data_IF_133326645171
#
_entry.id   IF_133326645171
#
_cell.length_a   1.000
_cell.length_b   1.000
_cell.length_c   1.000
_cell.angle_alpha   90.00
_cell.angle_beta   90.00
_cell.angle_gamma   90.00
#
_symmetry.space_group_name_H-M   'P 1'
#
loop_
_entity.id
_entity.type
_entity.pdbx_description
1 polymer ?
#
# COMPACT_ATOMS: atom_id res chain seq x y z
N UNK A 1 -6.72 -3.05 -12.99
CA UNK A 1 -7.41 -3.59 -11.71
C UNK A 1 -5.68 -3.76 -10.99
N UNK A 2 -5.11 -3.50 -10.00
CA UNK A 2 -3.71 -3.59 -9.48
C UNK A 2 -3.77 -2.36 -7.87
N UNK A 3 -3.52 -3.46 -6.85
CA UNK A 3 -3.27 -2.76 -5.74
C UNK A 3 -2.09 -1.22 -5.53
N UNK A 4 -1.40 -1.40 -7.07
CA UNK A 4 -0.27 -0.15 -7.09
C UNK A 4 -0.85 1.01 -6.37
N UNK A 5 -1.94 1.39 -7.08
CA UNK A 5 -3.04 2.53 -6.89
C UNK A 5 -2.76 2.99 -5.76
N UNK A 6 -3.00 2.15 -4.47
CA UNK A 6 -2.51 2.31 -2.83
C UNK A 6 -1.22 2.77 -2.53
N UNK A 7 -0.21 2.30 -3.41
CA UNK A 7 0.79 2.91 -2.91
C UNK A 7 1.61 3.99 -3.86
N UNK A 8 0.77 4.17 -5.20
CA UNK A 8 1.01 5.22 -5.66
C UNK A 8 -0.19 6.71 -5.24
N UNK A 9 -0.40 6.39 -4.69
CA UNK A 9 -1.50 8.04 -4.33
C UNK A 9 -0.69 8.55 -2.89
N UNK A 10 0.21 7.64 -2.13
CA UNK A 10 0.93 8.08 -1.24
C UNK A 10 1.77 9.18 -1.93
N UNK A 11 2.18 9.62 -3.23
CA UNK A 11 3.16 10.57 -3.83
C UNK A 11 2.05 11.85 -3.87
N UNK A 12 0.74 11.61 -3.48
CA UNK A 12 -0.35 12.83 -4.04
C UNK A 12 -0.17 13.56 -5.50
N UNK A 13 -0.09 12.01 -6.76
CA UNK A 13 0.39 12.19 -8.51
C UNK A 13 -1.44 11.83 -8.77
N UNK A 14 -1.54 12.74 -10.08
CA UNK A 14 -3.04 11.90 -10.63
C UNK A 14 -2.40 10.97 -10.71
N UNK A 15 -3.97 10.17 -11.20
CA UNK A 15 -4.03 8.80 -11.26
C UNK A 15 -5.38 9.04 -12.68
N UNK A 16 -5.51 7.84 -13.49
CA UNK A 16 -6.53 7.78 -14.43
C UNK A 16 -6.88 6.24 -14.57
N UNK A 17 -8.01 5.76 -14.24
CA UNK A 17 -8.17 4.45 -14.01
C UNK A 17 -9.11 4.00 -15.36
N UNK A 18 -8.00 3.35 -15.89
CA UNK A 18 -8.88 3.05 -17.42
C UNK A 18 -9.43 1.50 -16.92
N UNK A 19 -10.73 1.28 -17.12
CA UNK A 19 -11.26 -0.44 -16.84
C UNK A 19 -12.75 -0.12 -17.52
N UNK A 20 -12.20 -0.66 -18.67
CA UNK A 20 -13.41 -1.01 -20.27
C UNK A 20 -14.22 -2.13 -19.42
N UNK A 21 -13.95 -2.65 -18.57
CA UNK A 21 -14.84 -4.08 -18.46
C UNK A 21 -14.99 -4.10 -16.87
N UNK A 22 -15.02 -3.22 -16.15
CA UNK A 22 -15.33 -2.90 -14.51
C UNK A 22 -16.55 -3.65 -14.23
N UNK A 23 -17.72 -3.42 -14.55
CA UNK A 23 -19.04 -4.21 -14.40
C UNK A 23 -18.85 -5.91 -14.59
N UNK A 24 -18.08 -5.96 -15.79
CA UNK A 24 -18.08 -7.88 -15.50
C UNK A 24 -16.74 -8.33 -14.99
N UNK A 25 -15.93 -7.41 -14.76
CA UNK A 25 -14.84 -7.68 -13.53
C UNK A 25 -15.04 -7.63 -11.79
N UNK A 26 -16.20 -6.84 -11.74
CA UNK A 26 -16.89 -6.90 -9.99
C UNK A 26 -17.49 -7.86 -9.94
N UNK A 27 -18.66 -8.27 -11.35
CA UNK A 27 -19.69 -9.29 -11.60
C UNK A 27 -18.51 -10.62 -10.80
N UNK A 28 -17.94 -11.39 -11.62
CA UNK A 28 -17.00 -12.17 -11.29
C UNK A 28 -16.28 -12.04 -10.56
N UNK A 29 -15.19 -11.31 -10.10
CA UNK A 29 -14.26 -11.42 -9.01
C UNK A 29 -14.55 -10.87 -7.69
N UNK A 30 -15.91 -9.76 -8.10
CA UNK A 30 -16.12 -9.30 -6.98
C UNK A 30 -14.86 -7.98 -6.76
N UNK A 31 -15.38 -7.13 -5.48
CA UNK A 31 -14.70 -5.83 -5.25
C UNK A 31 -14.82 -5.82 -3.72
N UNK A 32 -13.42 -5.11 -2.87
CA UNK A 32 -13.73 -4.75 -1.68
C UNK A 32 -14.49 -3.42 -1.15
N UNK A 33 -14.81 -2.28 -2.61
CA UNK A 33 -15.42 -1.28 -2.72
C UNK A 33 -15.96 -1.10 -4.05
N UNK A 34 -16.26 -0.32 -4.03
CA UNK A 34 -17.08 0.65 -5.39
C UNK A 34 -15.57 1.56 -6.00
N UNK A 35 -15.42 0.66 -7.08
CA UNK A 35 -13.96 1.85 -7.64
C UNK A 35 -14.10 2.77 -8.37
N UNK A 36 -15.55 3.20 -8.92
CA UNK A 36 -16.40 4.54 -9.10
C UNK A 36 -16.28 5.27 -7.62
N UNK A 37 -17.01 4.86 -6.85
CA UNK A 37 -17.27 6.01 -5.63
C UNK A 37 -15.99 6.32 -5.02
N UNK A 38 -14.78 5.31 -4.99
CA UNK A 38 -13.66 5.15 -4.09
C UNK A 38 -11.99 5.41 -5.09
N UNK A 39 -11.96 5.63 -6.06
CA UNK A 39 -10.92 6.13 -6.77
C UNK A 39 -10.15 7.03 -6.64
N UNK A 40 -9.05 7.22 -6.94
CA UNK A 40 -8.14 8.12 -6.46
C UNK A 40 -8.38 9.31 -7.94
N UNK A 41 -9.05 8.83 -8.90
CA UNK A 41 -9.17 9.95 -9.69
C UNK A 41 -10.28 9.25 -10.70
N UNK A 42 -10.34 9.94 -12.22
CA UNK A 42 -11.58 9.53 -12.92
C UNK A 42 -11.14 7.74 -13.01
N UNK A 43 -12.18 6.87 -13.24
CA UNK A 43 -12.51 5.47 -13.77
C UNK A 43 -13.12 6.12 -14.85
N UNK A 44 -12.05 5.24 -16.15
CA UNK A 44 -12.88 5.71 -17.70
C UNK A 44 -12.99 4.12 -18.07
N UNK A 45 -14.02 4.19 -18.77
CA UNK A 45 -14.62 2.73 -19.82
C UNK A 45 -14.28 2.69 -21.15
N UNK A 46 -13.98 4.10 -22.37
CA UNK A 46 -13.42 3.74 -22.88
C UNK A 46 -12.26 4.55 -23.45
N UNK A 47 -11.74 4.44 -24.83
CA UNK A 47 -10.23 5.18 -24.91
C UNK A 47 -10.52 7.09 -25.26
N UNK A 48 -11.79 7.26 -25.31
CA UNK A 48 -12.51 8.49 -25.95
C UNK A 48 -12.47 9.03 -24.71
N UNK A 49 -12.88 8.46 -23.69
CA UNK A 49 -12.70 9.29 -22.36
C UNK A 49 -11.31 9.07 -21.32
N UNK A 50 -10.88 8.26 -21.95
CA UNK A 50 -9.23 8.45 -21.36
C UNK A 50 -8.93 9.25 -21.86
N UNK A 51 -8.31 9.79 -23.17
CA UNK A 51 -7.63 10.85 -24.03
C UNK A 51 -8.44 12.41 -23.70
N UNK A 52 -9.96 12.12 -22.99
CA UNK A 52 -10.10 13.72 -23.10
C UNK A 52 -9.83 13.72 -21.47
N UNK A 53 -9.67 12.79 -20.57
CA UNK A 53 -8.71 12.95 -19.02
C UNK A 53 -7.68 13.64 -18.74
N UNK A 54 -6.55 12.49 -20.12
CA UNK A 54 -5.32 12.88 -20.11
C UNK A 54 -5.11 14.72 -20.72
N UNK A 55 -5.83 14.73 -21.45
CA UNK A 55 -6.06 16.51 -22.20
C UNK A 55 -6.03 17.26 -21.11
N UNK A 56 -6.93 17.48 -20.17
CA UNK A 56 -7.05 18.58 -18.98
C UNK A 56 -6.37 18.14 -18.13
N UNK A 57 -5.74 16.69 -17.98
CA UNK A 57 -4.67 16.77 -16.65
C UNK A 57 -3.73 17.49 -17.41
N UNK A 58 -3.10 17.06 -19.08
CA UNK A 58 -2.03 18.20 -19.40
C UNK A 58 -2.12 20.25 -18.98
N UNK A 59 -3.30 20.11 -19.05
CA UNK A 59 -3.53 21.76 -18.93
C UNK A 59 -3.43 22.09 -17.23
N UNK A 60 -3.78 21.09 -16.23
CA UNK A 60 -4.40 21.48 -14.62
C UNK A 60 -4.04 19.53 -14.23
N UNK A 61 -3.53 19.21 -13.00
CA UNK A 61 -3.71 18.60 -12.07
C UNK A 61 -5.15 18.81 -10.90
N UNK A 62 -5.58 19.79 -10.63
CA UNK A 62 -6.26 20.25 -9.64
C UNK A 62 -7.59 19.32 -9.69
N UNK A 63 -8.24 19.09 -11.26
CA UNK A 63 -9.72 18.87 -11.02
C UNK A 63 -10.11 17.54 -10.16
N UNK A 64 -9.43 16.61 -9.81
CA UNK A 64 -9.27 15.57 -8.88
C UNK A 64 -8.13 15.23 -7.95
N UNK A 65 -7.84 16.72 -7.22
CA UNK A 65 -7.24 16.87 -6.65
C UNK A 65 -7.90 15.87 -4.70
N UNK A 66 -9.57 16.38 -4.62
CA UNK A 66 -10.39 15.97 -3.24
C UNK A 66 -10.12 14.55 -3.33
N UNK A 67 -10.10 13.97 -4.69
CA UNK A 67 -10.17 12.42 -4.62
C UNK A 67 -9.27 11.95 -4.39
N UNK A 68 -7.74 12.81 -4.89
CA UNK A 68 -6.88 11.99 -4.43
C UNK A 68 -6.17 11.99 -2.68
N UNK A 69 -6.26 13.04 -2.63
CA UNK A 69 -6.36 13.41 -0.59
C UNK A 69 -7.47 12.74 -0.22
N UNK A 70 -8.78 12.57 -0.59
CA UNK A 70 -9.63 11.65 0.05
C UNK A 70 -9.50 10.19 0.29
N UNK A 71 -8.36 9.24 -0.72
CA UNK A 71 -7.88 8.11 -1.13
C UNK A 71 -7.46 8.16 -0.60
N UNK A 72 -6.10 9.08 -0.35
CA UNK A 72 -4.76 8.89 0.45
C UNK A 72 -5.26 9.21 2.08
N UNK A 73 -5.79 9.75 2.08
CA UNK A 73 -6.51 9.57 3.53
C UNK A 73 -7.58 8.51 4.44
N UNK A 74 -8.33 7.72 3.28
CA UNK A 74 -8.76 6.71 3.62
C UNK A 74 -8.07 5.12 3.48
N UNK A 75 -6.79 5.94 2.84
CA UNK A 75 -6.33 4.17 2.54
C UNK A 75 -4.78 4.01 2.84
N UNK A 76 -4.24 5.45 3.10
CA UNK A 76 -2.58 5.89 3.57
C UNK A 76 -2.60 6.43 4.67
N UNK A 77 -3.45 6.31 5.51
CA UNK A 77 -3.44 7.01 6.74
C UNK A 77 -1.99 6.13 7.96
N UNK A 78 -1.87 4.66 7.42
CA UNK A 78 -1.11 4.18 8.34
C UNK A 78 0.66 4.47 7.61
N UNK A 79 0.94 5.06 6.69
CA UNK A 79 2.56 4.85 5.89
C UNK A 79 2.72 6.26 6.79
N UNK A 80 3.88 5.83 7.33
CA UNK A 80 4.39 7.00 8.42
C UNK A 80 6.26 7.36 7.43
N UNK A 81 6.52 6.50 6.33
CA UNK A 81 7.73 6.53 6.11
C UNK A 81 8.50 5.40 6.83
N UNK A 82 8.25 5.33 8.03
CA UNK A 82 8.92 4.23 9.13
C UNK A 82 8.81 2.51 9.63
N UNK A 83 7.79 2.19 8.38
CA UNK A 83 7.07 0.96 8.71
C UNK A 83 8.66 -0.19 9.15
N UNK A 84 9.56 -0.09 7.95
CA UNK A 84 10.97 -1.29 8.10
C UNK A 84 11.37 -0.88 9.34
N UNK A 85 11.48 0.43 10.04
CA UNK A 85 12.32 0.65 11.07
C UNK A 85 11.64 0.14 12.39
N UNK A 86 10.18 0.63 12.49
CA UNK A 86 9.54 -0.28 13.65
C UNK A 86 9.87 -1.80 13.46
N UNK A 87 9.47 -2.22 12.26
CA UNK A 87 9.71 -4.06 12.40
C UNK A 87 11.25 -4.40 12.99
N UNK A 88 12.11 -3.55 12.22
CA UNK A 88 13.24 -4.29 12.61
C UNK A 88 13.52 -3.99 14.53
N UNK A 89 13.38 -2.97 14.79
CA UNK A 89 13.04 -2.49 16.05
C UNK A 89 12.27 -3.46 17.04
N UNK A 90 11.21 -3.98 16.73
CA UNK A 90 10.07 -4.95 17.18
C UNK A 90 10.84 -6.69 17.14
N UNK A 91 11.49 -7.22 16.17
CA UNK A 91 12.05 -7.85 15.66
C UNK A 91 13.35 -8.32 16.68
N UNK A 92 14.18 -7.15 16.70
CA UNK A 92 15.78 -7.21 17.27
C UNK A 92 15.66 -6.54 18.77
N UNK A 93 15.02 -6.24 18.89
CA UNK A 93 15.16 -5.06 20.15
C UNK A 93 14.91 -6.29 21.03
N UNK A 94 14.45 -7.87 21.14
CA UNK A 94 14.15 -8.37 22.40
C UNK A 94 15.26 -9.66 22.52
N UNK A 95 16.58 -9.26 21.51
CA UNK A 95 17.56 -10.23 21.84
C UNK A 95 18.64 -9.16 22.79
N UNK A 96 18.22 -8.31 23.44
CA UNK A 96 19.39 -7.72 24.21
C UNK A 96 19.13 -7.87 25.93
N UNK A 97 17.63 -8.34 26.17
CA UNK A 97 17.12 -8.45 26.76
C UNK A 97 17.68 -10.02 27.90
N UNK A 98 17.62 -10.76 26.84
CA UNK A 98 18.31 -12.29 27.35
C UNK A 98 19.65 -12.83 27.91
N UNK A 99 20.08 -11.96 28.97
CA UNK A 99 20.86 -12.44 29.77
C UNK A 99 20.94 -14.04 30.09
N UNK A 100 21.85 -14.81 29.31
CA UNK A 100 22.24 -16.05 30.15
C UNK A 100 21.15 -17.25 29.54
N UNK A 101 21.60 -17.87 28.89
CA UNK A 101 21.33 -19.71 28.61
C UNK A 101 22.85 -19.96 28.23
N UNK A 102 23.73 -20.03 29.18
CA UNK A 102 24.70 -20.68 28.85
C UNK A 102 24.43 -22.49 28.57
N UNK A 103 24.41 -22.55 27.74
CA UNK A 103 24.20 -24.07 27.31
C UNK A 103 25.28 -24.90 27.49
N UNK A 104 25.40 -25.16 28.88
CA UNK A 104 26.51 -26.42 29.63
C UNK A 104 26.14 -27.89 28.97
N UNK A 105 26.64 -27.95 27.97
CA UNK A 105 26.72 -29.22 27.85
C UNK A 105 27.85 -30.47 28.90
N UNK A 106 27.12 -31.38 28.80
CA UNK A 106 27.59 -32.52 29.82
C UNK A 106 29.00 -32.74 29.86
N UNK A 107 29.43 -32.17 28.82
CA UNK A 107 30.99 -32.78 28.57
C UNK A 107 31.96 -31.98 30.11
N UNK A 108 31.55 -30.79 30.64
CA UNK A 108 32.55 -30.20 31.62
C UNK A 108 32.18 -30.34 32.91
N UNK A 109 31.66 -31.60 33.35
CA UNK A 109 31.87 -32.25 34.48
C UNK A 109 31.98 -33.68 34.94
N UNK A 110 32.92 -33.91 33.69
CA UNK A 110 34.03 -34.89 33.87
C UNK A 110 35.56 -34.46 33.87
N UNK A 111 36.30 -33.80 34.59
CA UNK A 111 37.47 -33.46 34.95
C UNK A 111 38.31 -33.41 36.33
N UNK A 112 37.80 -34.17 37.54
CA UNK A 112 38.35 -33.62 38.99
C UNK A 112 38.00 -34.83 40.13
N UNK A 113 38.49 -35.77 39.76
CA UNK A 113 39.40 -36.48 40.95
C UNK A 113 39.72 -38.08 40.22
#
# INVERSE_FOLDING_TARGET
YSSIMFDFALLDRPVVLYAPDLDAYAAERGSYFDLRESAPGPVTATQEELFAELTELKKSDTRHAAQRVSFAEKFGAYDRGDAARQVVAAVFSRQGAGQGVRHTTDHDRGAGR
#
